data_IF_782261373207
#
_entry.id   IF_782261373207
#
_cell.length_a   1.000
_cell.length_b   1.000
_cell.length_c   1.000
_cell.angle_alpha   90.00
_cell.angle_beta   90.00
_cell.angle_gamma   90.00
#
_symmetry.space_group_name_H-M   'P 1'
#
loop_
_entity.id
_entity.type
_entity.pdbx_description
1 polymer ?
#
# COMPACT_ATOMS: atom_id res chain seq x y z
N UNK A 1 19.69 -76.64 7.64
CA UNK A 1 18.09 -76.31 8.18
C UNK A 1 18.32 -74.38 8.24
N UNK A 2 18.22 -74.11 7.36
CA UNK A 2 18.46 -72.55 6.95
C UNK A 2 17.40 -71.50 7.30
N UNK A 3 18.45 -70.81 8.15
CA UNK A 3 17.35 -69.49 8.87
C UNK A 3 17.41 -68.29 8.00
N UNK A 4 16.18 -67.66 6.93
CA UNK A 4 16.36 -66.96 6.14
C UNK A 4 15.71 -65.67 7.28
N UNK A 5 16.99 -64.73 7.04
CA UNK A 5 16.79 -63.20 8.12
C UNK A 5 16.25 -62.57 7.05
N UNK A 6 14.77 -61.93 7.70
CA UNK A 6 13.62 -61.08 6.46
C UNK A 6 14.46 -59.54 6.90
N UNK A 7 14.69 -58.92 6.08
CA UNK A 7 15.71 -57.53 5.97
C UNK A 7 14.13 -56.76 5.78
N UNK A 8 13.28 -56.06 7.02
CA UNK A 8 12.53 -54.86 6.65
C UNK A 8 13.37 -53.50 6.18
N UNK A 9 13.46 -53.32 5.17
CA UNK A 9 13.48 -51.84 4.78
C UNK A 9 12.47 -50.43 5.50
N UNK A 10 13.57 -49.89 6.55
CA UNK A 10 12.17 -48.79 7.00
C UNK A 10 12.32 -48.03 5.69
N UNK A 11 11.59 -47.07 5.02
CA UNK A 11 11.59 -46.26 4.10
C UNK A 11 11.22 -44.69 4.83
N UNK A 12 12.31 -44.02 5.58
CA UNK A 12 12.17 -42.33 6.03
C UNK A 12 11.65 -42.03 4.63
N UNK A 13 10.31 -41.61 4.39
CA UNK A 13 9.96 -39.85 4.00
C UNK A 13 10.15 -38.73 4.30
N UNK A 14 11.23 -38.68 3.74
CA UNK A 14 11.30 -37.02 4.42
C UNK A 14 10.58 -35.90 2.98
N UNK A 15 9.16 -35.45 3.52
CA UNK A 15 8.54 -34.48 3.15
C UNK A 15 9.07 -33.19 3.75
N UNK A 16 10.08 -32.87 2.68
CA UNK A 16 10.85 -31.34 3.01
C UNK A 16 9.64 -30.62 2.34
N UNK A 17 9.17 -29.82 3.20
CA UNK A 17 7.53 -28.79 3.27
C UNK A 17 8.70 -27.39 3.16
N UNK A 18 8.86 -26.60 1.87
CA UNK A 18 9.74 -25.37 1.54
C UNK A 18 8.72 -24.65 2.72
N UNK A 19 8.84 -24.24 3.76
CA UNK A 19 8.60 -23.00 4.59
C UNK A 19 9.08 -21.75 4.00
N UNK A 20 8.86 -21.14 2.75
CA UNK A 20 9.07 -20.04 2.28
C UNK A 20 7.88 -19.17 3.81
N UNK A 21 9.47 -18.04 4.00
CA UNK A 21 8.66 -16.91 4.93
C UNK A 21 8.96 -15.69 4.15
N UNK A 22 7.63 -15.59 3.46
CA UNK A 22 6.90 -14.03 2.64
C UNK A 22 6.77 -13.21 3.72
N UNK A 23 7.00 -12.25 3.44
CA UNK A 23 6.27 -10.72 3.81
C UNK A 23 5.32 -10.31 2.89
N UNK A 24 4.34 -10.28 4.04
CA UNK A 24 2.66 -9.95 3.18
C UNK A 24 3.10 -8.95 2.08
N UNK A 25 2.34 -8.64 1.22
CA UNK A 25 2.10 -7.87 0.54
C UNK A 25 1.09 -6.61 1.13
N UNK A 26 1.09 -4.83 1.13
CA UNK A 26 0.16 -4.73 1.80
C UNK A 26 -0.80 -4.08 0.87
N UNK A 27 -2.02 -4.07 1.69
CA UNK A 27 -3.06 -3.66 0.92
C UNK A 27 -4.20 -2.67 1.37
N UNK A 28 -4.51 -1.72 1.25
CA UNK A 28 -5.21 -0.62 2.27
C UNK A 28 -6.09 -0.18 1.01
N UNK A 29 -7.33 -0.36 0.79
CA UNK A 29 -8.36 0.10 0.08
C UNK A 29 -9.82 0.83 1.36
N UNK A 30 -9.77 2.44 0.71
CA UNK A 30 -10.97 2.68 1.16
C UNK A 30 -11.73 3.70 0.50
N UNK A 31 -12.92 3.28 0.33
CA UNK A 31 -14.14 4.01 -1.05
C UNK A 31 -14.79 5.14 0.19
N UNK A 32 -14.79 5.29 0.98
CA UNK A 32 -15.23 6.41 1.95
C UNK A 32 -16.73 5.97 1.57
N UNK A 33 -17.64 4.97 1.95
CA UNK A 33 -18.78 4.46 2.11
C UNK A 33 -19.61 4.96 3.58
N UNK A 34 -19.07 6.09 4.02
CA UNK A 34 -19.77 6.22 5.57
C UNK A 34 -18.43 6.57 6.55
N UNK A 35 -17.36 6.80 6.37
CA UNK A 35 -16.31 6.65 7.23
C UNK A 35 -14.85 7.29 6.46
N UNK A 36 -14.15 8.04 7.30
CA UNK A 36 -12.35 7.94 6.46
C UNK A 36 -11.29 6.81 6.73
N UNK A 37 -12.34 5.64 7.28
CA UNK A 37 -11.38 4.52 7.39
C UNK A 37 -10.12 4.71 7.91
N UNK A 38 -8.82 4.14 6.69
CA UNK A 38 -7.57 5.01 7.18
C UNK A 38 -6.69 6.12 7.58
N UNK A 39 -7.51 6.84 6.56
CA UNK A 39 -7.21 8.35 6.53
C UNK A 39 -7.61 9.17 7.83
N UNK A 40 -6.93 10.51 7.61
CA UNK A 40 -7.56 11.64 8.36
C UNK A 40 -7.29 13.03 7.60
N UNK A 41 -7.74 13.97 7.73
CA UNK A 41 -8.13 15.02 7.44
C UNK A 41 -7.37 16.10 7.99
N UNK A 42 -6.82 17.38 7.20
CA UNK A 42 -6.29 18.33 7.38
C UNK A 42 -6.77 19.50 7.17
N UNK A 43 -6.31 21.09 7.61
CA UNK A 43 -6.67 22.20 6.80
C UNK A 43 -7.86 22.40 7.53
N UNK A 44 -8.61 21.39 7.99
CA UNK A 44 -9.91 22.21 8.75
C UNK A 44 -11.63 22.41 7.62
N UNK A 45 -11.52 22.29 6.77
CA UNK A 45 -12.31 22.10 5.95
C UNK A 45 -12.40 20.59 4.93
N UNK A 46 -11.03 20.42 5.00
CA UNK A 46 -11.10 18.61 4.22
C UNK A 46 -11.85 18.32 5.48
N UNK A 47 -13.16 17.03 4.55
CA UNK A 47 -13.87 16.13 5.31
C UNK A 47 -14.50 15.37 4.58
N UNK A 48 -14.99 14.27 5.10
CA UNK A 48 -16.33 13.28 4.53
C UNK A 48 -17.07 13.64 3.64
N UNK A 49 -17.19 13.33 2.16
CA UNK A 49 -18.98 14.36 1.75
C UNK A 49 -19.53 12.73 1.63
N UNK A 50 -20.56 12.87 2.04
CA UNK A 50 -21.80 11.42 1.47
C UNK A 50 -23.16 11.92 1.00
N UNK A 51 -23.09 11.36 -0.28
CA UNK A 51 -24.60 11.93 -0.94
C UNK A 51 -25.37 11.27 -0.76
N UNK A 52 -26.59 12.25 0.25
CA UNK A 52 -27.52 11.69 0.98
C UNK A 52 -29.05 11.64 0.26
N UNK A 53 -29.25 12.55 -0.87
CA UNK A 53 -30.18 12.59 -2.13
C UNK A 53 -30.74 13.72 -1.90
N UNK A 54 -30.61 14.42 -3.25
CA UNK A 54 -31.60 15.64 -4.00
C UNK A 54 -30.46 16.67 -4.79
N UNK A 55 -29.23 16.60 -4.59
CA UNK A 55 -28.06 16.75 -5.63
C UNK A 55 -27.30 16.28 -6.58
N UNK A 56 -25.76 16.56 -7.09
CA UNK A 56 -24.60 15.74 -7.55
C UNK A 56 -24.07 15.15 -6.79
N UNK A 57 -24.17 13.78 -7.10
CA UNK A 57 -23.03 12.81 -7.18
C UNK A 57 -21.86 13.04 -6.93
N UNK A 58 -20.44 13.26 -6.27
CA UNK A 58 -19.38 13.75 -6.49
C UNK A 58 -18.51 12.28 -6.54
N UNK A 59 -18.95 11.07 -5.66
CA UNK A 59 -18.58 10.22 -5.73
C UNK A 59 -18.06 9.28 -7.39
N UNK A 60 -17.03 8.96 -7.81
CA UNK A 60 -16.49 8.57 -8.50
C UNK A 60 -17.36 6.93 -8.67
N UNK A 61 -17.58 6.31 -7.69
CA UNK A 61 -18.26 5.47 -6.98
C UNK A 61 -18.88 5.12 -6.10
N UNK A 62 -20.20 4.59 -5.91
CA UNK A 62 -20.66 4.24 -4.63
C UNK A 62 -21.41 5.77 -4.28
N UNK A 63 -21.47 6.01 -2.90
CA UNK A 63 -21.93 6.79 -2.21
C UNK A 63 -21.18 8.07 -1.43
N UNK A 64 -19.76 7.61 -1.23
CA UNK A 64 -19.09 8.62 0.07
C UNK A 64 -17.75 9.36 -1.16
N UNK A 65 -17.23 9.91 -0.65
CA UNK A 65 -15.66 10.74 -1.15
C UNK A 65 -15.24 11.78 -0.56
N UNK A 66 -14.23 11.85 -0.16
CA UNK A 66 -12.91 12.97 0.35
C UNK A 66 -13.19 14.43 -0.21
N UNK A 67 -13.90 15.29 0.26
CA UNK A 67 -13.78 16.66 0.11
C UNK A 67 -12.40 17.37 0.33
N UNK A 68 -11.68 17.45 -0.70
CA UNK A 68 -10.45 18.59 -0.76
C UNK A 68 -11.12 19.95 -1.30
N UNK A 69 -11.44 21.07 -0.11
CA UNK A 69 -12.06 22.33 -0.47
C UNK A 69 -11.11 23.26 -1.26
N UNK A 70 -11.11 24.35 -2.20
CA UNK A 70 -10.61 25.00 -2.71
C UNK A 70 -10.28 26.13 -1.98
N UNK A 71 -9.44 26.50 -1.25
CA UNK A 71 -8.92 27.10 0.52
C UNK A 71 -7.55 28.07 -0.16
N UNK A 72 -7.25 29.19 1.01
CA UNK A 72 -5.75 30.05 0.76
C UNK A 72 -5.44 28.98 2.10
N UNK A 73 -4.67 27.71 1.71
CA UNK A 73 -4.03 26.81 2.71
C UNK A 73 -3.69 25.62 2.38
N UNK A 74 -2.84 24.77 2.96
CA UNK A 74 -2.86 23.41 2.64
C UNK A 74 -4.14 22.39 2.99
N UNK A 75 -4.59 21.79 2.29
CA UNK A 75 -5.86 20.49 2.70
C UNK A 75 -5.60 19.48 2.28
N UNK A 76 -5.21 18.44 3.15
CA UNK A 76 -4.30 17.32 3.05
C UNK A 76 -5.49 16.09 3.33
N UNK A 77 -5.51 14.61 2.59
CA UNK A 77 -5.95 13.70 3.29
C UNK A 77 -4.90 12.67 3.30
N UNK A 78 -4.71 12.09 4.67
CA UNK A 78 -3.40 11.83 4.93
C UNK A 78 -3.81 10.29 5.94
N UNK A 79 -2.62 9.53 5.30
CA UNK A 79 -2.93 7.80 6.02
C UNK A 79 -2.57 8.45 7.32
N UNK A 80 -3.69 7.73 7.98
CA UNK A 80 -3.58 8.10 9.54
C UNK A 80 -2.44 7.75 10.61
N UNK A 81 -2.10 6.05 9.98
CA UNK A 81 -1.18 5.36 9.99
C UNK A 81 0.81 4.84 9.56
N UNK A 82 1.53 4.95 9.91
CA UNK A 82 2.61 4.49 8.64
C UNK A 82 2.41 3.24 8.76
N UNK A 83 2.96 2.97 7.64
CA UNK A 83 3.05 1.30 7.24
C UNK A 83 4.61 0.99 7.08
N UNK A 84 5.05 -0.11 7.53
CA UNK A 84 6.35 -0.61 7.36
C UNK A 84 6.48 -1.00 5.79
N UNK A 85 7.47 -0.52 5.16
CA UNK A 85 7.74 -0.66 3.61
C UNK A 85 8.97 -0.99 3.48
N UNK A 86 9.95 -1.26 4.68
CA UNK A 86 11.34 -1.50 4.64
C UNK A 86 11.59 -2.73 4.01
N UNK A 87 10.62 -3.28 3.73
CA UNK A 87 10.83 -4.44 2.50
C UNK A 87 10.10 -5.08 1.44
N UNK A 88 9.39 -3.81 1.03
CA UNK A 88 9.21 -3.50 -0.34
C UNK A 88 9.91 -2.98 -1.11
N UNK A 89 9.98 -3.31 -2.07
CA UNK A 89 10.87 -2.40 -3.10
C UNK A 89 10.13 -1.83 -4.16
N UNK A 90 8.46 -1.79 -3.79
CA UNK A 90 7.78 -0.81 -4.54
C UNK A 90 6.11 -0.80 -3.57
N UNK A 91 5.92 0.42 -3.83
CA UNK A 91 4.84 1.17 -3.10
C UNK A 91 4.19 2.01 -4.28
N UNK A 92 2.47 1.50 -4.42
CA UNK A 92 1.98 2.77 -5.26
C UNK A 92 0.55 3.45 -4.23
N UNK A 93 0.50 4.43 -4.52
CA UNK A 93 -0.82 4.89 -4.73
C UNK A 93 -2.06 5.52 -5.33
N UNK A 94 -3.03 5.02 -5.44
CA UNK A 94 -4.04 5.08 -6.31
C UNK A 94 -5.13 5.86 -5.86
N UNK A 95 -5.79 6.39 -6.66
CA UNK A 95 -7.35 6.94 -6.27
C UNK A 95 -8.37 7.72 -7.44
N UNK A 96 -9.24 7.29 -7.38
CA UNK A 96 -10.24 8.48 -8.26
C UNK A 96 -10.61 9.86 -7.66
N UNK A 97 -10.67 10.76 -8.39
CA UNK A 97 -11.03 11.99 -8.04
C UNK A 97 -11.89 12.46 -9.45
N UNK A 98 -13.23 13.65 -8.57
CA UNK A 98 -13.48 14.47 -9.39
C UNK A 98 -13.96 16.05 -9.37
N UNK A 99 -13.83 16.91 -10.22
CA UNK A 99 -13.92 17.93 -9.80
C UNK A 99 -15.38 18.58 -9.91
N UNK A 100 -15.88 19.51 -8.76
CA UNK A 100 -17.00 19.51 -7.77
C UNK A 100 -17.76 21.08 -9.10
N UNK A 101 -17.00 21.40 -10.38
CA UNK A 101 -18.17 22.23 -11.62
C UNK A 101 -18.15 21.54 -12.50
N UNK A 102 -17.79 20.02 -12.74
CA UNK A 102 -17.80 19.63 -14.18
C UNK A 102 -17.02 20.44 -15.48
N UNK A 103 -15.77 21.31 -15.12
CA UNK A 103 -15.43 22.47 -15.95
C UNK A 103 -13.99 22.02 -15.98
N UNK A 104 -12.95 22.22 -17.31
CA UNK A 104 -12.04 21.34 -17.40
C UNK A 104 -11.26 23.23 -17.20
N UNK A 105 -10.89 23.49 -16.05
CA UNK A 105 -10.20 24.21 -15.38
C UNK A 105 -9.10 23.98 -14.70
N UNK A 106 -7.45 24.47 -15.25
CA UNK A 106 -6.25 24.57 -15.52
C UNK A 106 -5.77 24.76 -14.18
N UNK A 107 -6.53 25.52 -13.06
CA UNK A 107 -5.75 26.10 -12.12
C UNK A 107 -5.70 25.39 -10.77
N UNK A 108 -5.74 24.68 -10.47
CA UNK A 108 -6.30 23.93 -9.63
C UNK A 108 -5.05 22.48 -9.41
N UNK A 109 -4.19 22.41 -8.53
CA UNK A 109 -3.26 21.39 -8.73
C UNK A 109 -3.23 20.69 -7.51
N UNK A 110 -3.67 19.15 -7.03
CA UNK A 110 -3.27 18.23 -6.65
C UNK A 110 -2.18 17.22 -7.03
N UNK A 111 -1.81 17.03 -6.15
CA UNK A 111 -0.60 15.70 -5.63
C UNK A 111 -0.46 14.93 -4.65
N UNK A 112 -0.43 14.02 -5.09
CA UNK A 112 0.26 12.43 -4.09
C UNK A 112 1.60 12.75 -3.51
N UNK A 113 1.78 12.76 -2.37
CA UNK A 113 3.08 12.90 -1.62
C UNK A 113 3.28 11.61 -0.95
N UNK A 114 4.46 11.90 -0.53
CA UNK A 114 5.22 10.56 0.57
C UNK A 114 5.83 11.01 1.30
N UNK A 115 6.11 10.33 2.54
CA UNK A 115 6.65 10.81 3.21
C UNK A 115 7.88 9.52 3.88
N UNK A 116 8.70 9.10 4.39
CA UNK A 116 9.39 8.54 4.62
C UNK A 116 10.14 8.45 6.57
N UNK A 117 9.35 9.82 6.88
CA UNK A 117 9.85 10.04 8.36
C UNK A 117 8.54 10.11 9.17
N UNK A 118 6.77 9.49 8.84
CA UNK A 118 5.78 9.84 9.31
C UNK A 118 5.34 11.01 9.37
N UNK A 119 5.43 12.09 8.48
CA UNK A 119 5.29 12.80 8.23
C UNK A 119 5.13 14.50 8.37
N UNK A 120 7.03 13.92 8.69
CA UNK A 120 7.87 15.10 9.09
C UNK A 120 8.35 16.29 7.76
N UNK A 121 8.81 15.17 7.14
CA UNK A 121 8.66 15.86 5.57
C UNK A 121 8.36 15.04 4.51
N UNK A 122 7.78 15.79 3.65
CA UNK A 122 6.86 15.46 2.42
C UNK A 122 7.67 15.61 0.78
N UNK A 123 7.65 14.41 -0.18
CA UNK A 123 8.27 14.67 -1.25
C UNK A 123 6.88 14.51 -2.29
N UNK A 124 7.22 15.05 -3.33
CA UNK A 124 6.03 14.91 -4.59
C UNK A 124 6.13 13.38 -5.03
N UNK A 125 5.25 12.93 -5.64
CA UNK A 125 5.20 11.32 -5.89
C UNK A 125 5.37 11.99 -7.71
N UNK A 126 4.26 12.32 -8.19
CA UNK A 126 4.08 13.03 -9.64
C UNK A 126 3.51 14.11 -9.85
N UNK A 127 2.82 14.45 -10.80
CA UNK A 127 2.13 15.84 -11.90
C UNK A 127 1.47 16.20 -11.16
N UNK A 128 1.53 17.49 -11.39
CA UNK A 128 -0.12 18.17 -10.85
C UNK A 128 -0.87 17.59 -12.09
N UNK A 129 -2.01 17.77 -11.31
CA UNK A 129 -3.22 16.82 -12.07
C UNK A 129 -4.19 18.22 -12.24
N UNK A 130 -4.84 18.19 -13.52
CA UNK A 130 -5.93 19.07 -14.15
C UNK A 130 -6.73 18.11 -15.32
N UNK A 131 -7.98 18.20 -14.97
CA UNK A 131 -8.93 17.37 -15.96
C UNK A 131 -10.30 17.16 -15.14
N UNK A 132 -10.99 16.42 -15.84
CA UNK A 132 -12.36 15.94 -15.22
C UNK A 132 -12.28 14.56 -15.42
N UNK A 133 -12.81 13.82 -14.31
CA UNK A 133 -12.31 12.78 -14.04
C UNK A 133 -11.97 11.93 -14.33
N UNK A 134 -10.58 11.33 -13.59
CA UNK A 134 -9.91 10.34 -13.36
C UNK A 134 -9.19 9.55 -12.60
N UNK A 135 -9.19 8.17 -13.32
CA UNK A 135 -8.06 7.61 -11.93
C UNK A 135 -6.54 7.85 -12.25
N UNK A 136 -5.83 8.19 -10.98
CA UNK A 136 -4.38 8.73 -10.64
C UNK A 136 -3.74 7.32 -9.90
N UNK A 137 -2.66 7.26 -10.27
CA UNK A 137 -1.91 6.05 -9.48
C UNK A 137 -0.39 6.79 -10.10
N UNK A 138 0.49 6.60 -8.68
CA UNK A 138 2.00 6.82 -8.73
C UNK A 138 2.08 5.68 -7.68
N UNK A 139 3.49 5.39 -8.72
CA UNK A 139 5.28 4.41 -7.54
C UNK A 139 6.04 4.84 -7.50
N UNK A 140 6.22 4.94 -5.87
CA UNK A 140 7.59 5.06 -5.38
C UNK A 140 8.56 3.89 -5.67
N UNK A 141 9.64 3.68 -6.01
CA UNK A 141 10.74 2.63 -5.92
C UNK A 141 11.74 2.78 -5.38
N UNK A 142 11.82 3.81 -4.32
CA UNK A 142 13.30 4.24 -3.54
C UNK A 142 13.28 5.03 -2.19
N UNK A 143 13.83 4.80 -1.03
CA UNK A 143 13.46 5.33 0.30
C UNK A 143 12.04 4.65 0.85
N UNK A 144 11.91 3.89 1.02
CA UNK A 144 10.54 2.86 1.35
C UNK A 144 11.27 2.51 3.06
N UNK A 145 10.81 2.71 3.79
CA UNK A 145 10.92 2.70 5.31
C UNK A 145 9.85 2.05 6.21
N UNK A 146 10.04 1.82 7.62
CA UNK A 146 8.92 1.37 8.36
C UNK A 146 8.54 2.59 9.00
N UNK A 147 8.50 3.72 8.33
CA UNK A 147 7.78 4.70 9.41
C UNK A 147 7.23 5.59 7.24
N UNK A 148 7.02 4.63 6.96
CA UNK A 148 5.86 5.03 5.00
C UNK A 148 4.67 6.27 5.58
N UNK A 149 4.65 7.24 5.06
CA UNK A 149 3.23 7.58 5.00
C UNK A 149 2.87 8.36 3.61
N UNK A 150 1.62 8.30 3.23
CA UNK A 150 0.89 8.91 1.85
C UNK A 150 -0.08 9.44 2.43
N UNK A 151 0.12 10.66 1.64
CA UNK A 151 -1.02 11.81 1.55
C UNK A 151 -1.70 12.61 -0.07
N UNK A 152 -3.13 12.73 0.03
CA UNK A 152 -3.49 13.80 -1.06
C UNK A 152 -3.35 15.16 -0.82
N UNK A 153 -2.70 15.92 -1.43
CA UNK A 153 -2.48 17.06 -0.82
C UNK A 153 -2.80 18.59 -2.28
N UNK A 154 -3.96 19.47 -1.68
CA UNK A 154 -4.05 20.63 -2.57
C UNK A 154 -2.90 21.38 -2.06
N UNK A 155 -2.18 21.81 -2.96
CA UNK A 155 -0.71 23.04 -2.83
C UNK A 155 -1.18 24.39 -3.62
N UNK A 156 -2.58 24.38 -4.25
CA UNK A 156 -2.92 25.52 -4.87
C UNK A 156 -2.84 26.68 -4.16
N UNK A 157 -2.77 27.89 -4.77
CA UNK A 157 -2.47 29.44 -4.24
C UNK A 157 -4.22 30.19 -4.96
N UNK A 158 -4.69 29.59 -4.47
CA UNK A 158 -6.21 29.82 -5.18
C UNK A 158 -6.63 28.87 -5.82
N UNK A 159 -7.93 28.77 -5.98
CA UNK A 159 -8.94 28.48 -6.82
C UNK A 159 -10.56 28.73 -6.15
N UNK A 160 -11.37 27.82 -7.05
CA UNK A 160 -12.87 28.64 -6.71
C UNK A 160 -13.26 27.16 -6.89
N UNK A 161 -13.10 25.67 -6.93
CA UNK A 161 -13.58 24.61 -7.11
C UNK A 161 -13.49 23.32 -5.70
N UNK A 162 -14.43 22.71 -5.57
CA UNK A 162 -13.79 21.64 -4.65
C UNK A 162 -13.41 20.39 -5.09
N UNK A 163 -12.44 19.39 -4.66
CA UNK A 163 -12.06 18.65 -5.08
C UNK A 163 -12.93 16.90 -4.48
N UNK A 164 -13.34 15.99 -4.95
CA UNK A 164 -13.90 15.42 -4.50
C UNK A 164 -12.38 13.60 -4.93
N UNK A 165 -12.25 13.11 -3.50
CA UNK A 165 -11.25 11.38 -3.53
C UNK A 165 -11.53 10.59 -3.47
N UNK A 166 -12.02 9.60 -4.02
CA UNK A 166 -12.41 8.34 -4.05
C UNK A 166 -11.56 7.15 -4.00
N UNK A 167 -11.74 6.23 -3.84
CA UNK A 167 -11.32 4.91 -3.74
C UNK A 167 -9.47 4.82 -3.70
N UNK A 168 -9.58 5.34 -3.05
CA UNK A 168 -7.50 5.31 -2.16
C UNK A 168 -6.96 4.21 -1.94
N UNK A 169 -6.43 3.69 -2.44
CA UNK A 169 -5.78 2.40 -2.43
C UNK A 169 -4.23 2.48 -2.55
N UNK A 170 -3.50 2.18 -1.55
CA UNK A 170 -1.91 1.89 -1.28
C UNK A 170 -1.69 0.41 -1.27
N UNK A 171 -0.74 -0.07 -2.41
CA UNK A 171 -0.55 -1.32 -2.69
C UNK A 171 1.12 -1.27 -2.00
N UNK A 172 1.78 -2.67 -2.08
CA UNK A 172 3.07 -2.83 -2.12
C UNK A 172 3.56 -3.83 -2.88
N UNK A 173 4.51 -4.47 -3.26
CA UNK A 173 4.85 -5.53 -3.40
C UNK A 173 5.20 -6.41 -1.93
N UNK A 174 4.92 -8.05 -2.35
CA UNK A 174 5.97 -8.87 -1.43
C UNK A 174 6.79 -9.56 -1.47
N UNK A 175 7.88 -8.95 -0.78
CA UNK A 175 9.46 -9.61 -0.81
C UNK A 175 9.62 -10.77 -0.35
N UNK A 176 10.38 -11.76 -1.04
CA UNK A 176 10.41 -13.12 -0.42
C UNK A 176 11.43 -12.82 0.11
N UNK A 177 11.48 -13.15 1.91
CA UNK A 177 13.26 -13.44 2.30
C UNK A 177 13.35 -13.93 2.26
N UNK A 178 15.13 -13.88 1.70
CA UNK A 178 15.61 -14.95 1.74
C UNK A 178 15.41 -15.98 2.95
N UNK A 179 15.23 -17.30 2.88
CA UNK A 179 15.07 -18.28 4.38
C UNK A 179 16.43 -18.06 5.18
N UNK A 180 17.05 -17.81 6.40
CA UNK A 180 17.97 -18.72 6.94
C UNK A 180 18.33 -19.41 6.57
N UNK A 181 19.66 -19.62 7.32
CA UNK A 181 21.01 -20.06 6.87
C UNK A 181 20.24 -21.63 7.15
N UNK A 182 19.10 -21.72 7.99
CA UNK A 182 18.55 -23.34 8.31
C UNK A 182 18.79 -24.50 7.01
N UNK A 183 18.34 -24.15 5.88
CA UNK A 183 19.17 -24.89 4.87
C UNK A 183 20.02 -25.42 4.57
N UNK A 184 21.40 -24.45 4.35
CA UNK A 184 22.52 -24.61 4.80
C UNK A 184 23.08 -25.68 5.87
N UNK A 185 21.91 -25.49 7.42
CA UNK A 185 22.34 -25.99 8.44
C UNK A 185 21.80 -27.33 8.34
N UNK A 186 20.79 -27.78 7.46
CA UNK A 186 20.36 -29.07 7.44
C UNK A 186 20.99 -29.31 6.44
N UNK A 187 21.49 -28.97 5.22
CA UNK A 187 22.07 -29.58 4.49
C UNK A 187 24.19 -30.14 4.95
N UNK A 188 24.13 -28.94 6.17
CA UNK A 188 25.32 -29.68 6.61
C UNK A 188 24.94 -30.71 7.73
N UNK A 189 24.23 -30.37 8.76
CA UNK A 189 23.67 -31.62 9.11
C UNK A 189 23.67 -32.77 8.68
N UNK A 190 22.66 -33.11 7.71
CA UNK A 190 22.42 -34.47 7.01
C UNK A 190 23.97 -34.66 6.35
N UNK A 191 25.17 -33.93 5.93
CA UNK A 191 26.05 -34.14 5.45
C UNK A 191 27.08 -34.62 6.75
N UNK A 192 27.00 -34.04 7.73
CA UNK A 192 27.50 -34.73 8.79
C UNK A 192 26.82 -36.17 9.37
N UNK A 193 25.62 -36.45 9.34
CA UNK A 193 25.23 -37.59 9.43
C UNK A 193 25.48 -38.78 8.78
N UNK A 194 25.79 -38.24 7.29
CA UNK A 194 26.45 -39.12 6.27
C UNK A 194 27.55 -39.82 6.37
N UNK A 195 28.48 -38.59 7.07
CA UNK A 195 30.08 -38.93 7.20
C UNK A 195 29.99 -39.89 8.14
N UNK A 196 29.53 -39.29 9.04
CA UNK A 196 29.39 -40.42 10.50
C UNK A 196 28.63 -41.77 10.40
N UNK A 197 28.27 -42.15 9.24
CA UNK A 197 28.33 -43.22 8.86
C UNK A 197 29.14 -44.19 8.30
N UNK A 198 30.13 -43.68 7.56
CA UNK A 198 31.27 -44.34 6.94
C UNK A 198 32.73 -44.91 8.12
N UNK A 199 32.14 -44.94 9.36
CA UNK A 199 33.34 -45.85 10.00
C UNK A 199 33.13 -47.51 10.54
#
# INVERSE_FOLDING_TARGET
>A
MMKKLNTTTLAIACAVGSIASANAAISILDGFEGSLGNWSVSGGLTSLYTYGGSGTNWAPTGTGAVLIPSTNGEQALTLTNALDLSTATTATISYDWVNGSGASQPTRFFIAQYSADGGSNWTNLGSQHNGNITSNSQTITTGLTANSLFRVVDLSAGGTQNMYLDNMLITSDAVAVPEPTTTALLGLGGLALILRRRK
#
